data_IF_954584910662
#
_entry.id   IF_954584910662
#
_cell.length_a   1.000
_cell.length_b   1.000
_cell.length_c   1.000
_cell.angle_alpha   90.00
_cell.angle_beta   90.00
_cell.angle_gamma   90.00
#
_symmetry.space_group_name_H-M   'P 1'
#
loop_
_entity.id
_entity.type
_entity.pdbx_description
1 polymer ?
#
# COMPACT_ATOMS: atom_id res chain seq x y z
N UNK A 1 -13.01 -11.81 15.96
CA UNK A 1 -13.05 -10.42 15.00
C UNK A 1 -15.14 -11.09 14.34
N UNK A 2 -16.07 -10.09 14.78
CA UNK A 2 -17.17 -10.53 13.54
C UNK A 2 -16.94 -10.05 12.47
N UNK A 3 -18.11 -10.41 11.39
CA UNK A 3 -17.72 -10.11 10.43
C UNK A 3 -17.78 -8.68 9.33
N UNK A 4 -18.38 -8.01 10.74
CA UNK A 4 -18.35 -6.05 10.02
C UNK A 4 -17.48 -5.89 10.86
N UNK A 5 -16.39 -6.46 11.91
CA UNK A 5 -14.81 -5.56 12.29
C UNK A 5 -13.89 -6.05 11.18
N UNK A 6 -14.00 -7.10 10.15
CA UNK A 6 -13.37 -7.60 9.45
C UNK A 6 -13.86 -6.51 8.05
N UNK A 7 -14.70 -6.06 7.64
CA UNK A 7 -15.25 -5.47 6.44
C UNK A 7 -14.29 -3.88 6.67
N UNK A 8 -14.45 -3.57 7.96
CA UNK A 8 -14.35 -2.32 8.46
C UNK A 8 -12.59 -2.41 8.43
N UNK A 9 -11.78 -3.63 8.65
CA UNK A 9 -10.79 -3.64 8.60
C UNK A 9 -10.09 -3.77 7.21
N UNK A 10 -10.70 -4.53 6.67
CA UNK A 10 -9.96 -4.29 4.62
C UNK A 10 -10.58 -3.02 4.07
N UNK A 11 -11.81 -2.90 4.15
CA UNK A 11 -11.88 -1.28 4.02
C UNK A 11 -10.96 -0.09 4.36
N UNK A 12 -10.16 -0.07 5.70
CA UNK A 12 -9.69 0.44 5.99
C UNK A 12 -7.93 0.63 5.23
N UNK A 13 -7.59 -0.48 5.31
CA UNK A 13 -6.56 -1.35 4.75
C UNK A 13 -6.47 -0.76 3.06
N UNK A 14 -7.81 -0.75 2.50
CA UNK A 14 -8.08 -0.09 1.18
C UNK A 14 -7.74 0.99 1.10
N UNK A 15 -8.79 2.05 1.88
CA UNK A 15 -8.59 3.07 1.84
C UNK A 15 -7.15 3.91 1.99
N UNK A 16 -6.53 3.46 2.83
CA UNK A 16 -5.14 3.73 3.54
C UNK A 16 -4.07 3.37 1.40
N UNK A 17 -4.00 2.26 0.67
CA UNK A 17 -3.00 2.06 0.28
C UNK A 17 -3.52 2.79 -1.07
N UNK A 18 -4.81 3.34 -1.24
CA UNK A 18 -5.52 4.01 -2.59
C UNK A 18 -4.97 5.48 -2.14
N UNK A 19 -5.20 6.28 -0.78
CA UNK A 19 -4.48 7.39 -0.22
C UNK A 19 -2.87 7.59 -0.46
N UNK A 20 -2.11 6.06 0.12
CA UNK A 20 -0.88 6.54 -0.04
C UNK A 20 -0.46 6.77 -1.99
N UNK A 21 -0.56 5.74 -2.57
CA UNK A 21 -0.83 5.83 -4.06
C UNK A 21 -1.16 7.25 -4.46
N UNK A 22 -2.20 7.91 -4.11
CA UNK A 22 -2.72 9.39 -4.41
C UNK A 22 -1.49 10.20 -3.50
N UNK A 23 -1.10 10.33 -2.53
CA UNK A 23 -0.02 11.06 -2.33
C UNK A 23 1.53 11.10 -2.95
N UNK A 24 1.53 9.82 -3.49
CA UNK A 24 3.33 9.23 -4.49
C UNK A 24 3.31 9.95 -5.90
N UNK A 25 1.71 9.94 -6.46
CA UNK A 25 1.16 10.65 -7.74
C UNK A 25 1.18 11.94 -7.53
N UNK A 26 0.38 12.80 -6.69
CA UNK A 26 0.74 13.95 -6.66
C UNK A 26 1.20 14.71 -6.37
N UNK A 27 2.46 13.98 -5.59
CA UNK A 27 3.86 14.54 -4.59
C UNK A 27 5.23 14.36 -5.66
N UNK A 28 4.57 13.89 -6.48
CA UNK A 28 6.02 13.40 -7.79
C UNK A 28 5.13 13.89 -9.50
N UNK A 29 4.34 14.88 -9.23
CA UNK A 29 3.47 15.12 -10.41
C UNK A 29 4.34 16.23 -11.23
N UNK A 30 5.37 16.77 -10.83
CA UNK A 30 6.29 17.77 -11.08
C UNK A 30 7.13 16.53 -11.88
N UNK A 31 7.92 15.23 -10.86
CA UNK A 31 9.12 15.25 -11.55
C UNK A 31 8.58 14.28 -12.38
N UNK A 32 7.60 13.73 -12.86
CA UNK A 32 6.55 12.86 -13.15
C UNK A 32 7.17 11.10 -13.33
N UNK A 33 7.49 10.73 -12.21
CA UNK A 33 7.68 9.21 -12.42
C UNK A 33 6.94 8.56 -10.59
N UNK A 34 5.75 9.41 -10.58
CA UNK A 34 4.66 8.87 -9.10
C UNK A 34 4.18 7.56 -10.07
N UNK A 35 3.74 7.28 -10.69
CA UNK A 35 3.13 6.24 -11.76
C UNK A 35 4.04 4.92 -11.50
N UNK A 36 5.80 4.98 -11.71
CA UNK A 36 6.59 4.36 -11.40
C UNK A 36 6.86 4.33 -10.71
N UNK A 37 6.89 4.50 -9.40
CA UNK A 37 7.47 4.48 -7.91
C UNK A 37 5.89 3.90 -7.46
N UNK A 38 4.43 4.24 -8.24
CA UNK A 38 3.51 2.89 -7.60
C UNK A 38 3.18 1.77 -8.12
N UNK A 39 3.85 1.53 -8.93
CA UNK A 39 4.00 0.35 -10.04
C UNK A 39 5.34 -0.59 -9.55
N UNK A 40 6.42 0.14 -9.30
CA UNK A 40 7.33 -0.51 -8.32
C UNK A 40 7.12 -1.12 -6.75
N UNK A 41 5.99 -0.56 -6.37
CA UNK A 41 5.54 -0.54 -5.24
C UNK A 41 4.58 -2.27 -5.47
N UNK A 42 3.55 -2.13 -6.26
CA UNK A 42 2.74 -2.85 -6.73
C UNK A 42 3.88 -4.38 -7.07
N UNK A 43 4.70 -4.06 -8.01
CA UNK A 43 5.83 -5.45 -8.39
C UNK A 43 6.28 -6.04 -7.47
N UNK A 44 6.38 -5.32 -6.53
CA UNK A 44 7.08 -5.52 -4.99
C UNK A 44 6.68 -6.46 -3.99
N UNK A 45 5.67 -5.94 -3.86
CA UNK A 45 4.96 -6.80 -3.18
C UNK A 45 3.79 -7.77 -3.24
N UNK A 46 3.28 -8.06 -4.75
CA UNK A 46 2.03 -8.66 -5.37
C UNK A 46 2.61 -10.03 -5.89
N UNK A 47 4.14 -10.72 -5.86
CA UNK A 47 4.49 -11.54 -5.76
C UNK A 47 4.47 -12.58 -4.66
N UNK A 48 4.79 -11.64 -3.35
CA UNK A 48 4.92 -12.12 -2.00
C UNK A 48 3.75 -13.14 -1.32
N UNK A 49 3.84 -14.39 -1.44
CA UNK A 49 2.84 -15.03 -1.06
C UNK A 49 3.12 -15.66 1.20
N UNK A 50 4.11 -15.50 1.49
CA UNK A 50 4.81 -15.63 2.81
C UNK A 50 4.07 -14.13 3.51
N UNK A 51 3.37 -14.12 4.05
CA UNK A 51 2.99 -12.78 5.37
C UNK A 51 3.82 -11.89 5.45
N UNK A 52 5.20 -12.48 6.33
CA UNK A 52 6.36 -12.10 6.79
C UNK A 52 6.95 -11.22 5.30
N UNK A 53 7.08 -11.96 4.46
CA UNK A 53 7.98 -11.21 2.86
C UNK A 53 6.94 -10.35 2.63
N UNK A 54 6.13 -9.89 2.60
CA UNK A 54 4.96 -9.37 1.83
C UNK A 54 5.49 -7.91 2.95
N UNK A 55 4.83 -7.96 4.44
CA UNK A 55 5.14 -6.74 5.31
C UNK A 55 6.13 -6.32 5.05
N UNK A 56 7.11 -7.37 5.05
CA UNK A 56 8.86 -6.53 5.17
C UNK A 56 9.23 -5.84 4.34
N UNK A 57 8.87 -6.17 2.42
CA UNK A 57 9.16 -5.72 1.43
C UNK A 57 7.67 -4.10 1.34
N UNK A 58 6.86 -4.24 1.88
CA UNK A 58 5.94 -3.27 1.95
C UNK A 58 6.78 -1.95 2.64
N UNK A 59 7.02 -2.14 3.93
CA UNK A 59 7.44 -1.62 5.23
C UNK A 59 8.44 -1.01 4.34
N UNK A 60 9.48 -1.75 3.86
CA UNK A 60 11.09 -1.50 3.41
C UNK A 60 10.46 -0.56 2.31
N UNK A 61 9.70 -0.54 1.42
CA UNK A 61 9.54 0.20 0.11
C UNK A 61 8.84 1.46 0.32
N UNK A 62 8.08 1.53 1.53
CA UNK A 62 7.61 3.03 1.91
C UNK A 62 8.43 3.52 2.77
N UNK A 63 9.32 3.03 3.46
CA UNK A 63 10.20 3.82 4.14
C UNK A 63 11.17 4.20 3.32
N UNK A 64 12.32 3.26 2.01
CA UNK A 64 12.25 4.13 1.16
C UNK A 64 12.21 5.21 0.58
N UNK A 65 10.59 5.53 0.34
CA UNK A 65 9.75 6.57 -0.40
C UNK A 65 10.02 7.75 0.66
N UNK A 66 9.62 7.83 2.02
CA UNK A 66 10.03 8.64 3.40
C UNK A 66 11.29 9.29 3.45
N UNK A 67 12.31 8.53 3.10
CA UNK A 67 13.51 8.59 3.44
C UNK A 67 14.07 8.72 2.57
N UNK A 68 14.47 8.45 1.64
CA UNK A 68 15.22 8.77 0.33
C UNK A 68 15.12 10.58 -0.28
N UNK A 69 15.67 11.10 -0.06
CA UNK A 69 16.06 12.45 0.06
C UNK A 69 15.40 13.25 -1.95
N UNK A 70 15.58 12.06 -2.68
CA UNK A 70 15.45 12.02 -4.19
C UNK A 70 13.67 11.93 -3.95
N UNK A 71 12.98 11.46 -2.89
CA UNK A 71 11.45 11.77 -3.10
C UNK A 71 10.81 12.12 -2.24
N UNK A 72 11.59 11.95 -0.96
CA UNK A 72 10.94 12.87 0.66
C UNK A 72 9.38 12.73 0.11
N UNK A 73 8.46 11.28 0.36
CA UNK A 73 7.65 11.59 0.37
C UNK A 73 6.58 11.70 2.17
N UNK A 74 5.70 12.22 2.08
CA UNK A 74 4.78 12.33 3.25
C UNK A 74 3.84 10.96 3.12
N UNK A 75 4.58 9.71 3.47
CA UNK A 75 3.60 7.93 3.55
C UNK A 75 4.12 7.17 4.35
N UNK A 76 3.39 6.63 4.82
CA UNK A 76 3.64 5.69 6.03
C UNK A 76 2.86 4.44 6.34
N UNK A 77 3.38 3.16 6.59
CA UNK A 77 2.53 2.16 7.00
C UNK A 77 1.23 2.23 7.79
N UNK A 78 0.40 1.65 7.22
CA UNK A 78 -0.44 1.91 8.39
C UNK A 78 -0.04 0.85 9.42
N UNK A 79 -0.81 1.54 10.60
CA UNK A 79 -0.22 0.57 11.80
C UNK A 79 -0.96 -0.55 12.04
N UNK A 80 -2.05 -1.07 11.80
CA UNK A 80 -2.68 -1.93 12.09
C UNK A 80 -2.38 -3.40 10.87
N UNK A 81 -1.06 -3.27 10.22
CA UNK A 81 -0.68 -4.01 9.41
C UNK A 81 0.06 -4.63 10.34
N UNK A 82 0.63 -4.07 11.33
CA UNK A 82 2.07 -4.25 12.25
C UNK A 82 1.18 -5.24 13.51
N UNK A 83 0.03 -4.68 14.17
CA UNK A 83 -0.51 -5.28 15.06
C UNK A 83 -1.48 -6.09 15.01
N UNK A 84 -2.17 -6.67 13.52
CA UNK A 84 -2.80 -7.64 13.25
C UNK A 84 -1.93 -8.97 12.79
N UNK A 85 -2.44 -9.94 13.19
CA UNK A 85 -1.78 -11.46 12.69
C UNK A 85 -2.46 -11.58 11.67
N UNK A 86 -1.39 -11.46 10.22
CA UNK A 86 -1.77 -12.13 8.95
C UNK A 86 -1.29 -13.51 8.86
N UNK A 87 -2.63 -14.11 8.94
CA UNK A 87 -2.58 -15.39 8.21
C UNK A 87 -3.85 -16.12 8.00
N UNK A 88 -3.41 -17.17 6.55
CA UNK A 88 -4.53 -17.96 5.89
C UNK A 88 -5.16 -16.58 5.11
N UNK A 89 -6.28 -16.89 5.00
CA UNK A 89 -7.55 -15.91 4.33
C UNK A 89 -7.33 -14.12 4.80
N UNK A 90 -7.21 -14.30 6.39
CA UNK A 90 -6.98 -12.87 6.77
C UNK A 90 -5.75 -12.22 5.71
N UNK A 91 -4.23 -12.84 5.30
CA UNK A 91 -3.22 -12.11 4.81
C UNK A 91 -3.43 -11.98 3.23
N UNK A 92 -4.68 -13.22 2.58
CA UNK A 92 -4.88 -12.82 0.78
C UNK A 92 -6.07 -11.41 1.47
N UNK A 93 -6.67 -11.46 1.64
CA UNK A 93 -8.03 -10.61 2.00
C UNK A 93 -7.09 -8.98 2.23
N UNK A 94 -6.03 -9.05 3.40
CA UNK A 94 -5.18 -7.81 3.37
C UNK A 94 -4.44 -7.23 1.96
N UNK A 95 -3.54 -8.28 1.30
CA UNK A 95 -3.31 -8.39 0.28
C UNK A 95 -4.01 -7.74 -1.00
N UNK A 96 -4.87 -8.58 -1.23
CA UNK A 96 -6.23 -7.80 -1.98
C UNK A 96 -6.10 -6.52 -1.57
N UNK A 97 -6.88 -6.08 -0.58
CA UNK A 97 -7.36 -4.78 -0.09
C UNK A 97 -6.13 -3.67 -0.48
N UNK A 98 -4.82 -4.32 -0.07
CA UNK A 98 -3.88 -3.30 -0.10
C UNK A 98 -3.46 -2.96 -2.21
N UNK A 99 -3.44 -4.05 -2.68
CA UNK A 99 -3.27 -4.33 -4.42
C UNK A 99 -4.27 -3.27 -4.89
N UNK A 100 -5.73 -3.72 -4.69
CA UNK A 100 -6.69 -3.22 -5.01
C UNK A 100 -6.55 -1.38 -4.65
N UNK A 101 -6.12 -1.42 -3.59
CA UNK A 101 -6.09 0.28 -3.32
C UNK A 101 -4.70 1.31 -3.99
N UNK A 102 -3.67 0.51 -4.17
CA UNK A 102 -3.20 1.01 -5.06
C UNK A 102 -3.02 1.26 -6.64
N UNK A 103 -3.64 -0.16 -7.56
CA UNK A 103 -4.24 -0.21 -8.52
C UNK A 103 -5.78 0.82 -8.77
N UNK A 104 -6.32 0.77 -7.87
CA UNK A 104 -7.28 1.60 -7.92
C UNK A 104 -7.09 3.70 -8.17
N UNK A 105 -6.06 3.78 -7.50
CA UNK A 105 -5.03 5.14 -7.45
C UNK A 105 -4.92 5.29 -8.87
N UNK A 106 -4.19 4.55 -9.48
CA UNK A 106 -3.56 4.21 -10.86
C UNK A 106 -4.82 4.02 -12.27
N UNK A 107 -5.57 3.95 -12.06
CA UNK A 107 -6.15 3.58 -12.88
C UNK A 107 -7.77 4.72 -12.66
N UNK A 108 -7.63 5.55 -11.79
CA UNK A 108 -8.39 7.15 -11.23
C UNK A 108 -7.36 7.99 -12.34
N UNK A 109 -8.02 8.80 -13.46
CA UNK A 109 -7.77 10.13 -13.78
C UNK A 109 -7.57 10.88 -12.76
N UNK A 110 -6.47 12.22 -13.05
CA UNK A 110 -6.71 13.19 -12.23
C UNK A 110 -7.77 14.14 -12.55
N UNK A 111 -8.76 13.90 -11.92
CA UNK A 111 -10.01 15.01 -11.94
C UNK A 111 -9.75 16.22 -11.60
#
# INVERSE_FOLDING_TARGET
MSEVEKESLYASIYSWAYKTAKTILESRKEAGDGEDLVRRLIYSIRSEETPGRFLDKLATSIAEFRTNRAYNLDVSIHSTLLKVELRGDSFHLAKASILSGLLGALATPEG
#
